data_IF_700178163078
#
_entry.id   IF_700178163078
#
_cell.length_a   1.000
_cell.length_b   1.000
_cell.length_c   1.000
_cell.angle_alpha   90.00
_cell.angle_beta   90.00
_cell.angle_gamma   90.00
#
_symmetry.space_group_name_H-M   'P 1'
#
loop_
_entity.id
_entity.type
_entity.pdbx_description
1 polymer ?
#
# COMPACT_ATOMS: atom_id res chain seq x y z
N UNK A 1 12.62 -23.32 -9.62
CA UNK A 1 13.43 -23.31 -10.62
C UNK A 1 14.61 -24.34 -10.50
N UNK A 2 14.26 -25.76 -10.58
CA UNK A 2 15.30 -26.71 -10.48
C UNK A 2 16.34 -26.56 -11.99
N UNK A 3 17.77 -26.82 -11.87
CA UNK A 3 18.29 -26.94 -13.43
C UNK A 3 18.01 -28.49 -13.42
N UNK A 4 17.75 -28.99 -14.41
CA UNK A 4 17.14 -30.33 -15.17
C UNK A 4 18.23 -30.51 -16.21
N UNK A 5 18.81 -31.72 -16.52
CA UNK A 5 19.88 -31.79 -17.27
C UNK A 5 19.20 -32.16 -18.69
N UNK A 6 19.93 -32.11 -20.05
CA UNK A 6 18.91 -31.78 -20.99
C UNK A 6 18.27 -33.35 -21.63
N UNK A 7 18.74 -34.49 -20.85
CA UNK A 7 18.61 -35.42 -21.31
C UNK A 7 17.25 -36.28 -20.68
N UNK A 8 16.68 -35.58 -19.36
CA UNK A 8 15.68 -35.94 -18.80
C UNK A 8 14.68 -34.81 -18.69
N UNK A 9 14.63 -33.68 -19.92
CA UNK A 9 14.08 -33.00 -20.22
C UNK A 9 12.37 -33.26 -20.99
N UNK A 10 12.37 -33.98 -21.69
CA UNK A 10 11.47 -34.70 -22.05
C UNK A 10 10.60 -35.37 -21.32
N UNK A 11 11.15 -36.16 -20.62
CA UNK A 11 10.56 -37.08 -19.11
C UNK A 11 10.03 -35.76 -18.09
N UNK A 12 11.00 -34.97 -17.86
CA UNK A 12 9.94 -33.83 -16.89
C UNK A 12 9.27 -33.15 -17.49
N UNK A 13 8.97 -32.44 -18.82
CA UNK A 13 8.34 -31.71 -19.70
C UNK A 13 6.82 -32.75 -19.63
N UNK A 14 7.20 -33.90 -19.53
CA UNK A 14 5.93 -34.98 -19.66
C UNK A 14 5.34 -35.12 -18.00
N UNK A 15 5.98 -34.89 -17.22
CA UNK A 15 6.04 -35.40 -15.62
C UNK A 15 5.33 -33.61 -15.03
N UNK A 16 5.94 -32.62 -15.64
CA UNK A 16 5.79 -31.29 -15.29
C UNK A 16 4.45 -30.75 -16.24
N UNK A 17 3.88 -31.42 -17.01
CA UNK A 17 2.96 -31.27 -17.66
C UNK A 17 1.70 -31.76 -16.98
N UNK A 18 2.13 -32.96 -16.89
CA UNK A 18 0.45 -33.74 -15.85
C UNK A 18 0.59 -33.38 -14.18
N UNK A 19 1.61 -32.75 -14.19
CA UNK A 19 1.76 -32.25 -12.48
C UNK A 19 1.58 -30.84 -12.04
N UNK A 20 1.58 -30.44 -13.27
CA UNK A 20 1.16 -28.55 -12.65
C UNK A 20 -0.23 -28.12 -13.50
N UNK A 21 -0.48 -27.73 -12.34
CA UNK A 21 -2.50 -27.34 -12.61
C UNK A 21 -2.49 -25.92 -12.96
N UNK A 22 -3.41 -25.28 -13.64
CA UNK A 22 -3.24 -23.49 -13.51
C UNK A 22 -4.37 -22.94 -12.31
N UNK A 23 -3.86 -22.08 -11.71
CA UNK A 23 -4.70 -21.70 -10.99
C UNK A 23 -6.13 -21.11 -11.32
N UNK A 24 -7.14 -20.93 -10.42
CA UNK A 24 -8.44 -20.70 -11.32
C UNK A 24 -8.59 -18.99 -10.79
N UNK A 25 -7.74 -19.02 -9.74
CA UNK A 25 -7.44 -17.09 -9.43
C UNK A 25 -6.48 -15.94 -10.77
N UNK A 26 -5.08 -16.95 -9.98
CA UNK A 26 -4.55 -16.09 -10.94
C UNK A 26 -3.99 -16.20 -12.62
N UNK A 27 -4.80 -17.31 -13.06
CA UNK A 27 -4.03 -17.96 -14.27
C UNK A 27 -2.46 -18.33 -14.31
N UNK A 28 -1.99 -18.80 -12.79
CA UNK A 28 -0.65 -19.33 -12.97
C UNK A 28 -0.25 -20.59 -13.15
N UNK A 29 0.74 -21.00 -13.69
CA UNK A 29 0.80 -22.55 -13.77
C UNK A 29 1.79 -23.01 -12.20
N UNK A 30 0.56 -23.86 -11.53
CA UNK A 30 1.65 -24.00 -10.26
C UNK A 30 1.01 -25.53 -10.00
N UNK A 31 2.75 -26.12 -9.34
CA UNK A 31 2.73 -27.63 -9.27
C UNK A 31 1.29 -27.97 -8.18
N UNK A 32 0.31 -29.15 -8.88
CA UNK A 32 -0.84 -30.02 -8.01
C UNK A 32 -0.19 -29.95 -6.64
N UNK A 33 0.79 -30.17 -6.28
CA UNK A 33 1.36 -30.43 -5.04
C UNK A 33 1.03 -29.35 -4.00
N UNK A 34 1.78 -27.87 -4.80
CA UNK A 34 2.02 -26.43 -4.36
C UNK A 34 0.29 -26.03 -4.24
N UNK A 35 -0.36 -26.05 -5.22
CA UNK A 35 -1.33 -25.47 -5.51
C UNK A 35 -2.04 -25.48 -4.58
N UNK A 36 -2.43 -25.71 -3.43
CA UNK A 36 -3.16 -25.68 -2.03
C UNK A 36 -2.36 -24.47 -1.02
N UNK A 37 -1.06 -24.63 -0.98
CA UNK A 37 -0.18 -23.82 -0.55
C UNK A 37 -0.39 -22.38 -1.19
N UNK A 38 0.08 -22.31 -2.46
CA UNK A 38 -0.48 -20.99 -3.31
C UNK A 38 -2.02 -20.09 -3.06
N UNK A 39 -2.64 -21.04 -2.69
CA UNK A 39 -4.00 -20.53 -2.51
C UNK A 39 -3.86 -19.98 -0.66
N UNK A 40 -3.34 -20.38 -0.36
CA UNK A 40 -3.47 -19.96 1.58
C UNK A 40 -2.64 -19.00 1.37
N UNK A 41 -1.36 -18.81 1.12
CA UNK A 41 -0.84 -18.08 0.41
C UNK A 41 -0.59 -16.67 -0.35
N UNK A 42 -1.39 -16.82 -1.47
CA UNK A 42 -1.85 -15.83 -2.29
C UNK A 42 -2.72 -15.26 -2.57
N UNK A 43 -4.34 -16.55 -2.96
CA UNK A 43 -5.38 -16.16 -2.66
C UNK A 43 -6.15 -16.15 -1.29
N UNK A 44 -5.52 -16.18 0.10
CA UNK A 44 -6.49 -16.65 1.10
C UNK A 44 -7.00 -15.07 1.34
N UNK A 45 -8.48 -15.05 1.27
CA UNK A 45 -8.97 -13.87 1.84
C UNK A 45 -8.69 -13.13 3.40
N UNK A 46 -7.65 -12.52 3.58
CA UNK A 46 -7.17 -11.67 4.43
C UNK A 46 -8.26 -9.98 4.84
N UNK A 47 -8.36 -9.93 6.30
CA UNK A 47 -9.16 -8.56 6.22
C UNK A 47 -8.04 -7.38 6.86
N UNK A 48 -8.06 -6.78 6.60
CA UNK A 48 -7.16 -5.28 6.46
C UNK A 48 -7.47 -4.51 7.45
N UNK A 49 -6.69 -3.94 8.24
CA UNK A 49 -6.28 -2.93 9.65
C UNK A 49 -8.21 -2.35 8.94
N UNK A 50 -8.39 -1.90 8.24
CA UNK A 50 -9.24 -0.75 8.02
C UNK A 50 -10.28 -1.31 7.58
N UNK A 51 -10.37 -2.88 8.14
CA UNK A 51 -11.89 -3.51 7.82
C UNK A 51 -12.38 -4.57 6.42
N UNK A 52 -11.64 -3.69 5.72
CA UNK A 52 -11.84 -4.65 4.20
C UNK A 52 -11.29 -5.63 4.03
N UNK A 53 -12.38 -6.60 3.29
CA UNK A 53 -11.77 -7.93 2.63
C UNK A 53 -10.88 -7.98 1.56
N UNK A 54 -10.08 -8.53 1.02
CA UNK A 54 -9.04 -8.70 0.00
C UNK A 54 -8.80 -9.86 0.00
N UNK A 55 -8.01 -10.30 -1.17
CA UNK A 55 -6.59 -11.61 -1.04
C UNK A 55 -5.00 -10.83 -0.49
N UNK A 56 -4.53 -11.58 -0.28
CA UNK A 56 -3.65 -11.64 0.65
C UNK A 56 -2.36 -10.98 -0.25
N UNK A 57 -2.29 -11.56 -1.88
CA UNK A 57 -1.55 -10.60 -2.48
C UNK A 57 -1.72 -9.25 -2.57
N UNK A 58 -3.14 -9.13 -2.53
CA UNK A 58 -3.37 -7.51 -3.01
C UNK A 58 -3.21 -6.43 -1.41
N UNK A 59 -3.07 -7.39 -0.42
CA UNK A 59 -3.21 -6.40 0.90
C UNK A 59 -2.01 -5.23 1.12
N UNK A 60 -0.82 -5.84 0.74
CA UNK A 60 0.30 -5.04 0.36
C UNK A 60 0.11 -3.91 -0.36
N UNK A 61 -0.05 -3.98 -1.81
CA UNK A 61 -0.27 -2.70 -2.46
C UNK A 61 -1.54 -2.03 -1.86
N UNK A 62 -2.62 -2.89 -1.35
CA UNK A 62 -3.79 -2.04 -0.29
C UNK A 62 -3.15 -1.10 0.60
N UNK A 63 -2.46 -1.45 1.44
CA UNK A 63 -1.41 -0.74 3.29
C UNK A 63 -0.92 0.30 2.48
N UNK A 64 -0.12 -0.13 1.10
CA UNK A 64 0.79 1.15 0.40
C UNK A 64 -0.08 2.31 -0.24
N UNK A 65 -1.38 1.61 -0.87
CA UNK A 65 -1.39 3.06 -1.76
C UNK A 65 -3.52 3.63 -1.60
N UNK A 66 -4.10 2.24 -1.44
CA UNK A 66 -5.51 2.22 -1.31
C UNK A 66 -5.78 2.53 0.30
N UNK A 67 -5.15 1.87 1.10
CA UNK A 67 -5.76 1.66 2.72
C UNK A 67 -6.47 3.10 3.05
N UNK A 68 -7.31 3.07 3.57
CA UNK A 68 -7.50 4.69 4.36
C UNK A 68 -6.94 5.27 5.89
N UNK A 69 -6.49 3.30 6.26
CA UNK A 69 -5.82 4.14 7.51
C UNK A 69 -4.14 3.80 6.86
N UNK A 70 -3.78 4.39 5.88
CA UNK A 70 -2.69 4.53 5.64
C UNK A 70 -1.73 5.94 6.67
N UNK A 71 -0.92 5.78 6.91
CA UNK A 71 -0.63 6.89 7.61
C UNK A 71 0.19 8.00 6.08
N UNK A 72 -0.14 8.79 6.68
CA UNK A 72 -0.19 9.95 5.81
C UNK A 72 -0.08 11.49 6.44
N UNK A 73 1.26 12.38 6.19
CA UNK A 73 1.96 13.55 6.64
C UNK A 73 0.56 14.86 6.35
N UNK A 74 0.56 15.64 6.94
CA UNK A 74 0.25 17.18 7.16
C UNK A 74 1.07 17.76 6.31
N UNK A 75 0.98 18.65 5.58
CA UNK A 75 1.05 19.68 4.84
C UNK A 75 1.74 20.88 5.56
N UNK A 76 1.35 20.86 6.64
CA UNK A 76 1.01 21.76 7.40
C UNK A 76 1.76 22.22 8.68
N UNK A 77 1.66 21.07 9.03
CA UNK A 77 2.55 20.50 10.86
C UNK A 77 2.95 19.44 10.22
N UNK A 78 3.26 18.92 9.55
CA UNK A 78 3.99 17.50 9.61
C UNK A 78 3.82 16.68 10.64
N UNK A 79 2.77 16.08 10.92
CA UNK A 79 1.88 15.27 11.67
C UNK A 79 1.79 14.19 11.05
N UNK A 80 1.72 12.74 11.13
CA UNK A 80 2.12 11.22 10.88
C UNK A 80 0.36 11.36 11.03
N UNK A 81 -0.97 11.00 10.55
CA UNK A 81 -1.99 10.72 10.49
C UNK A 81 -2.86 9.32 9.31
N UNK A 82 -3.56 8.77 10.15
CA UNK A 82 -4.24 7.92 8.88
C UNK A 82 -5.17 8.70 8.00
N UNK A 83 -5.06 8.20 6.76
CA UNK A 83 -5.45 9.25 5.75
C UNK A 83 -6.72 9.62 5.40
N UNK A 84 -7.67 8.67 5.77
CA UNK A 84 -9.13 8.90 6.58
C UNK A 84 -9.06 9.96 7.37
N UNK A 85 -8.94 10.66 8.23
CA UNK A 85 -7.99 11.66 9.29
C UNK A 85 -7.53 13.06 8.52
N UNK A 86 -6.94 12.49 7.62
CA UNK A 86 -6.01 13.55 7.30
C UNK A 86 -6.97 15.01 6.82
N UNK A 87 -7.83 14.27 6.02
CA UNK A 87 -8.47 15.40 5.03
C UNK A 87 -9.07 16.14 6.23
N UNK A 88 -9.62 16.00 7.21
CA UNK A 88 -10.37 16.99 8.24
C UNK A 88 -9.23 17.50 9.80
N UNK A 89 -8.40 16.95 9.63
CA UNK A 89 -6.91 17.58 9.99
C UNK A 89 -6.72 18.53 9.23
N UNK A 90 -6.47 18.52 8.31
CA UNK A 90 -5.94 19.76 6.84
C UNK A 90 -6.69 20.59 7.00
N UNK A 91 -7.75 20.34 7.54
CA UNK A 91 -8.78 21.87 7.20
C UNK A 91 -8.81 22.63 8.31
N UNK A 92 -8.55 21.74 9.44
CA UNK A 92 -8.38 22.58 10.42
C UNK A 92 -7.08 22.89 11.04
N UNK A 93 -5.81 22.15 10.36
CA UNK A 93 -4.51 22.61 10.73
C UNK A 93 -4.14 23.75 10.03
N UNK A 94 -4.63 24.11 8.66
CA UNK A 94 -4.30 24.93 7.67
C UNK A 94 -4.85 25.81 7.86
N UNK A 95 -6.36 26.12 8.78
CA UNK A 95 -6.89 27.31 9.62
C UNK A 95 -6.55 27.81 10.56
N UNK A 96 -5.36 27.19 11.50
CA UNK A 96 -4.71 27.79 12.35
C UNK A 96 -3.95 28.73 12.17
N UNK A 97 -3.79 29.43 12.97
CA UNK A 97 -3.01 30.50 13.32
C UNK A 97 -1.52 30.43 14.44
N UNK A 98 -0.27 30.51 13.23
CA UNK A 98 0.82 30.79 13.68
C UNK A 98 1.11 32.06 14.18
N UNK A 99 2.07 32.61 15.04
CA UNK A 99 2.58 34.07 15.18
C UNK A 99 3.90 34.01 14.36
N UNK A 100 4.02 35.11 13.78
CA UNK A 100 4.90 35.21 12.74
C UNK A 100 6.07 35.85 13.93
N UNK A 101 7.47 34.84 13.51
CA UNK A 101 8.90 35.31 14.12
C UNK A 101 8.72 36.52 14.44
N UNK A 102 8.70 37.36 12.84
CA UNK A 102 9.62 38.26 12.94
C UNK A 102 8.59 39.53 12.49
N UNK A 103 7.07 39.67 12.53
CA UNK A 103 6.10 40.54 12.78
C UNK A 103 5.15 40.51 14.13
N UNK A 104 5.38 39.47 14.20
CA UNK A 104 4.33 39.18 15.83
C UNK A 104 2.84 38.88 15.24
N UNK A 105 2.59 38.95 13.87
CA UNK A 105 0.77 39.25 13.81
C UNK A 105 0.59 37.32 13.47
N UNK A 106 -0.39 37.09 13.96
CA UNK A 106 -1.17 35.45 13.72
C UNK A 106 -1.10 35.35 12.27
N UNK A 107 -0.82 34.48 11.31
CA UNK A 107 -0.45 34.45 10.17
C UNK A 107 -1.49 32.98 9.77
N UNK A 108 -2.40 32.45 8.91
CA UNK A 108 -2.42 31.23 9.17
C UNK A 108 -1.50 30.53 8.88
N UNK A 109 -1.38 28.80 9.02
CA UNK A 109 -0.40 28.10 8.85
C UNK A 109 -0.36 27.80 7.18
N UNK A 110 -1.21 27.48 6.63
CA UNK A 110 -1.24 27.54 5.42
C UNK A 110 -0.80 28.25 4.65
N UNK A 111 -0.57 29.78 5.36
CA UNK A 111 0.01 30.87 4.51
C UNK A 111 0.89 31.50 5.01
N UNK A 112 1.55 31.02 5.74
CA UNK A 112 2.86 30.87 5.98
C UNK A 112 3.95 31.01 5.64
N UNK A 113 3.39 29.90 4.47
CA UNK A 113 5.17 29.69 3.74
C UNK A 113 4.91 31.05 2.47
N UNK A 114 4.07 32.22 2.52
CA UNK A 114 3.98 32.68 1.59
C UNK A 114 4.11 34.47 2.51
N UNK A 115 3.59 34.24 3.44
CA UNK A 115 3.57 35.52 4.52
C UNK A 115 5.31 36.44 4.67
N UNK A 116 6.41 35.76 4.25
CA UNK A 116 7.69 35.91 4.41
C UNK A 116 7.44 37.24 3.29
N UNK A 117 6.98 37.04 2.25
CA UNK A 117 6.91 37.88 0.95
C UNK A 117 6.03 39.14 1.05
N UNK A 118 5.15 39.65 2.19
CA UNK A 118 4.16 40.67 2.97
C UNK A 118 4.31 40.71 4.37
N UNK A 119 5.38 40.33 4.59
CA UNK A 119 6.02 40.37 6.03
C UNK A 119 6.62 41.78 6.42
N UNK A 120 6.09 42.74 6.97
CA UNK A 120 6.01 43.71 7.24
C UNK A 120 5.10 44.64 8.31
#
# INVERSE_FOLDING_TARGET
QKDIPAVNFIIHEIHCSRNIEVCCYCRESVPKSEMKKHIESEHVQVTCKCRMKMESSLLKDHEASACPLRPALCRYCGILLPFGKLQDHEVYCGARTEACAQCGRNVLLRDLKEHPRVCG
#
